data_IF_983183476748
#
_entry.id   IF_983183476748
#
_cell.length_a   1.000
_cell.length_b   1.000
_cell.length_c   1.000
_cell.angle_alpha   90.00
_cell.angle_beta   90.00
_cell.angle_gamma   90.00
#
_symmetry.space_group_name_H-M   'P 1'
#
loop_
_entity.id
_entity.type
_entity.pdbx_description
1 polymer ?
#
# COMPACT_ATOMS: atom_id res chain seq x y z
N UNK A 1 0.13 -4.65 24.49
CA UNK A 1 -1.10 -5.44 23.74
C UNK A 1 -0.79 -5.32 21.90
N UNK A 2 -0.74 -6.52 20.82
CA UNK A 2 -0.97 -5.80 20.13
C UNK A 2 -2.75 -4.94 19.61
N UNK A 3 -2.68 -4.23 18.55
CA UNK A 3 -3.69 -3.27 18.48
C UNK A 3 -5.18 -3.93 17.31
N UNK A 4 -4.37 -5.41 16.71
CA UNK A 4 -5.64 -6.20 15.92
C UNK A 4 -5.69 -6.72 16.71
N UNK A 5 -7.70 -7.22 16.70
CA UNK A 5 -7.97 -7.92 17.65
C UNK A 5 -8.48 -9.32 16.84
N UNK A 6 -8.68 -10.11 18.26
CA UNK A 6 -9.25 -11.57 18.05
C UNK A 6 -10.35 -11.54 16.44
N UNK A 7 -9.70 -12.58 15.25
CA UNK A 7 -10.79 -12.57 14.38
C UNK A 7 -10.44 -11.47 13.24
N UNK A 8 -10.12 -10.38 13.66
CA UNK A 8 -9.95 -9.49 12.79
C UNK A 8 -9.66 -10.03 11.29
N UNK A 9 -10.24 -9.07 10.34
CA UNK A 9 -9.40 -9.96 8.77
C UNK A 9 -8.65 -8.48 8.29
N UNK A 10 -8.02 -8.78 7.96
CA UNK A 10 -6.66 -7.53 7.69
C UNK A 10 -6.42 -7.86 6.34
N UNK A 11 -6.42 -6.69 5.34
CA UNK A 11 -6.67 -6.79 4.19
C UNK A 11 -5.41 -5.93 3.85
N UNK A 12 -4.57 -6.51 2.60
CA UNK A 12 -3.27 -5.74 1.95
C UNK A 12 -3.74 -5.56 0.69
N UNK A 13 -3.97 -4.06 0.24
CA UNK A 13 -3.88 -3.73 -0.98
C UNK A 13 -2.57 -2.88 -1.37
N UNK A 14 -2.47 -2.75 -2.80
CA UNK A 14 -1.88 -2.24 -3.20
C UNK A 14 -1.51 -2.68 -4.90
N UNK A 15 -0.04 -2.39 -5.36
CA UNK A 15 0.14 -2.71 -6.26
C UNK A 15 1.63 -4.14 -6.74
N UNK A 16 2.67 -4.33 -7.56
CA UNK A 16 3.50 -5.20 -7.57
C UNK A 16 4.15 -5.53 -5.83
N UNK A 17 4.58 -4.40 -5.23
CA UNK A 17 5.07 -4.71 -3.90
C UNK A 17 4.17 -5.35 -3.01
N UNK A 18 2.75 -5.25 -2.64
CA UNK A 18 2.08 -5.78 -2.59
C UNK A 18 1.49 -7.18 -2.82
N UNK A 19 1.60 -6.87 -4.27
CA UNK A 19 1.37 -8.42 -5.05
C UNK A 19 2.09 -9.58 -4.55
N UNK A 20 3.58 -9.19 -4.54
CA UNK A 20 4.84 -10.50 -4.42
C UNK A 20 4.49 -11.13 -5.22
N UNK A 21 4.08 -11.65 -6.36
CA UNK A 21 3.86 -12.78 -7.03
C UNK A 21 2.81 -13.78 -6.48
N UNK A 22 1.61 -13.17 -5.86
CA UNK A 22 0.51 -13.74 -5.57
C UNK A 22 -0.38 -14.67 -6.75
N UNK A 23 -0.48 -15.80 -6.42
CA UNK A 23 -1.56 -16.90 -7.37
C UNK A 23 -3.24 -16.09 -7.39
N UNK A 24 -3.37 -15.43 -8.21
CA UNK A 24 -4.60 -14.54 -8.35
C UNK A 24 -6.08 -15.60 -8.35
N UNK A 25 -5.73 -17.00 -8.45
CA UNK A 25 -6.69 -18.41 -8.46
C UNK A 25 -6.90 -18.59 -7.37
N UNK A 26 -6.00 -17.93 -5.96
CA UNK A 26 -6.49 -18.46 -4.82
C UNK A 26 -6.73 -17.08 -4.35
N UNK A 27 -7.85 -16.94 -3.85
CA UNK A 27 -7.89 -15.57 -2.64
C UNK A 27 -7.11 -15.49 -1.07
N UNK A 28 -6.91 -16.74 -1.09
CA UNK A 28 -6.10 -16.79 0.12
C UNK A 28 -4.42 -16.72 -0.05
N UNK A 29 -4.14 -16.81 -1.08
CA UNK A 29 -2.75 -16.59 -1.37
C UNK A 29 -1.98 -15.10 -0.74
N UNK A 30 -0.86 -15.10 -0.14
CA UNK A 30 -0.38 -13.66 0.01
C UNK A 30 0.94 -13.52 -0.69
N UNK A 31 1.64 -14.32 -1.47
CA UNK A 31 2.70 -14.17 -2.20
C UNK A 31 3.58 -13.97 -1.21
N UNK A 32 5.02 -13.96 -1.59
CA UNK A 32 5.92 -13.88 -1.28
C UNK A 32 6.73 -12.50 -0.27
N UNK A 33 5.54 -11.18 -0.86
CA UNK A 33 6.40 -10.29 -0.29
C UNK A 33 6.27 -10.06 1.01
N UNK A 34 5.95 -8.42 1.23
CA UNK A 34 5.85 -7.79 2.85
C UNK A 34 4.66 -8.17 3.23
N UNK A 35 3.44 -8.93 2.49
CA UNK A 35 1.98 -9.15 3.06
C UNK A 35 2.44 -10.68 3.17
N UNK A 36 3.02 -12.11 2.85
CA UNK A 36 3.09 -12.77 3.66
C UNK A 36 3.99 -13.11 5.02
N UNK A 37 5.30 -11.99 5.07
CA UNK A 37 6.23 -12.07 5.63
C UNK A 37 5.45 -11.42 7.20
N UNK A 38 4.64 -10.47 6.83
CA UNK A 38 3.89 -9.63 7.71
C UNK A 38 2.52 -10.52 8.80
N UNK A 39 2.09 -11.05 8.00
CA UNK A 39 0.91 -11.90 8.34
C UNK A 39 1.79 -13.46 9.17
N UNK A 40 3.12 -13.88 8.59
CA UNK A 40 3.36 -14.73 9.30
C UNK A 40 3.69 -14.63 10.64
N UNK A 41 4.58 -13.47 10.51
CA UNK A 41 5.28 -13.16 12.13
C UNK A 41 4.37 -12.32 13.20
N UNK A 42 3.18 -11.76 12.44
CA UNK A 42 1.92 -11.88 13.37
C UNK A 42 1.45 -13.25 14.01
N UNK A 43 1.26 -13.70 13.17
CA UNK A 43 0.64 -15.28 13.56
C UNK A 43 1.61 -16.25 14.74
N UNK A 44 2.73 -16.06 14.29
CA UNK A 44 3.48 -16.25 15.38
C UNK A 44 3.73 -16.27 16.75
N UNK A 45 3.74 -14.72 16.25
CA UNK A 45 4.13 -13.75 17.52
C UNK A 45 2.60 -14.00 18.57
N UNK A 46 1.35 -14.46 18.09
CA UNK A 46 0.39 -13.97 18.39
C UNK A 46 -0.78 -14.91 17.82
N UNK A 47 -0.49 -16.13 17.78
CA UNK A 47 -1.22 -17.45 18.18
C UNK A 47 -2.44 -17.78 18.25
N UNK A 48 -2.63 -17.43 19.98
CA UNK A 48 -4.37 -17.23 20.04
C UNK A 48 -4.88 -16.00 19.66
N UNK A 49 -5.05 -15.29 18.59
CA UNK A 49 -5.81 -14.40 17.24
C UNK A 49 -5.83 -15.15 16.85
N UNK A 50 -6.88 -15.11 15.92
CA UNK A 50 -7.42 -16.27 14.83
C UNK A 50 -7.87 -15.17 13.65
N UNK A 51 -6.05 -13.98 13.63
CA UNK A 51 -6.65 -13.09 12.48
C UNK A 51 -6.38 -13.33 10.75
N UNK A 52 -7.11 -13.26 10.10
CA UNK A 52 -7.29 -13.60 8.59
C UNK A 52 -6.22 -12.49 7.88
N UNK A 53 -5.39 -12.85 6.33
CA UNK A 53 -5.06 -11.84 5.95
C UNK A 53 -5.20 -12.58 4.68
N UNK A 54 -5.68 -11.11 3.86
CA UNK A 54 -5.15 -11.22 2.23
C UNK A 54 -4.64 -10.23 1.53
N UNK A 55 -4.37 -10.74 0.79
CA UNK A 55 -3.51 -9.89 -0.18
C UNK A 55 -4.44 -9.44 -1.51
N UNK A 56 -4.42 -8.13 -2.06
CA UNK A 56 -5.22 -7.57 -3.01
C UNK A 56 -4.77 -6.98 -4.45
N UNK A 57 -3.04 -7.29 -3.84
CA UNK A 57 -2.23 -6.23 -4.86
C UNK A 57 -2.09 -7.06 -5.94
N UNK A 58 -2.20 -6.26 -6.89
CA UNK A 58 -1.85 -6.31 -8.61
C UNK A 58 -0.62 -5.70 -8.75
N UNK A 59 0.28 -5.96 -9.64
CA UNK A 59 1.42 -5.48 -10.56
C UNK A 59 0.66 -4.49 -11.38
N UNK A 60 1.43 -3.50 -11.25
CA UNK A 60 1.51 -2.49 -11.99
C UNK A 60 0.08 -1.62 -11.61
N UNK A 61 -0.45 -1.56 -11.10
CA UNK A 61 -1.46 -0.78 -10.38
C UNK A 61 -1.31 0.41 -9.95
N UNK A 62 -2.14 1.48 -10.30
CA UNK A 62 -1.86 2.93 -9.74
C UNK A 62 -2.98 3.51 -8.66
N UNK A 63 -3.27 4.01 -8.35
CA UNK A 63 -4.50 4.53 -7.78
C UNK A 63 -5.45 4.74 -7.82
N UNK A 64 -5.73 5.27 -9.45
CA UNK A 64 -6.96 4.42 -10.37
C UNK A 64 -7.44 3.44 -10.52
N UNK A 65 -6.55 2.69 -10.91
CA UNK A 65 -6.87 1.00 -10.83
C UNK A 65 -7.18 0.46 -9.68
N UNK A 66 -6.49 0.83 -8.39
CA UNK A 66 -7.47 0.56 -7.01
C UNK A 66 -8.88 1.05 -6.83
N UNK A 67 -8.87 2.65 -6.84
CA UNK A 67 -10.55 2.96 -6.74
C UNK A 67 -11.58 2.15 -7.79
N UNK A 68 -10.58 1.94 -9.04
CA UNK A 68 -12.02 0.78 -9.90
C UNK A 68 -12.23 -0.46 -9.60
N UNK A 69 -11.43 -1.34 -9.00
CA UNK A 69 -11.68 -2.23 -8.08
C UNK A 69 -12.45 -2.74 -6.84
N UNK A 70 -12.28 -1.16 -6.19
CA UNK A 70 -11.93 -1.25 -4.77
C UNK A 70 -14.01 -2.16 -4.04
N UNK A 71 -14.81 -1.80 -5.12
CA UNK A 71 -15.99 -2.79 -4.32
C UNK A 71 -16.06 -4.22 -4.25
N UNK A 72 -15.20 -4.65 -5.42
CA UNK A 72 -15.04 -6.27 -5.19
C UNK A 72 -13.86 -6.67 -4.30
N UNK A 73 -12.65 -5.88 -4.16
CA UNK A 73 -11.06 -6.67 -3.80
C UNK A 73 -11.38 -5.68 -2.52
N UNK A 74 -12.19 -4.60 -2.06
CA UNK A 74 -12.22 -4.70 -0.05
C UNK A 74 -13.41 -4.68 0.59
N UNK A 75 -14.34 -3.41 -0.57
CA UNK A 75 -15.87 -3.30 0.60
C UNK A 75 -16.42 -4.57 0.83
N UNK A 76 -16.71 -5.61 -0.63
CA UNK A 76 -17.27 -6.99 -0.46
C UNK A 76 -16.93 -7.68 0.72
N UNK A 77 -15.32 -7.89 1.06
CA UNK A 77 -14.60 -8.67 1.77
C UNK A 77 -14.93 -8.32 2.90
N UNK A 78 -15.86 -7.12 3.41
CA UNK A 78 -15.89 -6.36 4.81
C UNK A 78 -14.47 -6.55 5.82
N UNK A 79 -13.10 -6.42 5.38
CA UNK A 79 -12.04 -5.85 6.05
C UNK A 79 -12.33 -4.95 7.49
N UNK A 80 -11.89 -5.47 8.80
CA UNK A 80 -11.58 -4.90 10.02
C UNK A 80 -10.30 -4.24 9.80
N UNK A 81 -9.20 -4.66 9.05
CA UNK A 81 -8.05 -3.81 8.60
C UNK A 81 -7.82 -3.44 7.08
N UNK A 82 -7.45 -2.08 6.69
CA UNK A 82 -7.09 -1.89 5.68
C UNK A 82 -6.09 -1.46 5.67
N UNK A 83 -4.86 -1.97 4.67
CA UNK A 83 -3.43 -1.48 4.49
C UNK A 83 -3.14 -1.21 3.05
N UNK A 84 -3.17 0.04 2.72
CA UNK A 84 -3.26 0.89 1.24
C UNK A 84 -1.61 0.57 1.55
N UNK A 85 -0.69 0.46 0.33
CA UNK A 85 0.65 0.59 -0.22
C UNK A 85 0.58 0.88 -1.60
N UNK A 86 0.82 2.17 -1.92
CA UNK A 86 0.17 2.61 -3.98
C UNK A 86 1.10 3.72 -4.01
N UNK A 87 1.73 4.01 -5.31
CA UNK A 87 1.65 5.64 -5.80
C UNK A 87 2.80 5.47 -6.54
N UNK A 88 4.11 4.39 -6.37
CA UNK A 88 5.17 4.68 -7.26
C UNK A 88 5.07 4.42 -8.71
N UNK A 89 4.00 3.25 -9.07
CA UNK A 89 3.72 3.28 -10.37
C UNK A 89 2.82 4.74 -10.86
N UNK A 90 2.08 5.12 -10.38
CA UNK A 90 1.39 6.77 -10.78
C UNK A 90 2.68 7.75 -11.05
N UNK A 91 4.12 7.38 -10.39
CA UNK A 91 5.20 7.89 -10.75
C UNK A 91 5.81 7.55 -11.47
N UNK A 92 6.21 6.64 -11.51
CA UNK A 92 6.72 5.26 -12.91
C UNK A 92 6.01 5.86 -14.06
N UNK A 93 4.63 5.69 -14.58
CA UNK A 93 4.43 5.72 -16.08
C UNK A 93 4.64 7.20 -16.47
N UNK A 94 4.78 8.41 -15.46
CA UNK A 94 5.21 9.85 -16.26
C UNK A 94 6.42 9.22 -16.93
N UNK A 95 7.55 8.69 -16.60
CA UNK A 95 8.87 8.44 -16.97
C UNK A 95 8.77 7.32 -18.18
N UNK A 96 8.77 6.07 -18.14
CA UNK A 96 8.31 5.19 -18.95
C UNK A 96 7.46 5.65 -20.23
N UNK A 97 6.39 6.24 -20.09
CA UNK A 97 5.36 5.40 -21.10
C UNK A 97 4.69 7.03 -21.21
N UNK A 98 5.07 8.00 -20.44
CA UNK A 98 4.38 9.71 -20.34
C UNK A 98 2.88 9.37 -20.40
N UNK A 99 2.83 8.70 -19.46
CA UNK A 99 0.90 8.63 -18.54
C UNK A 99 1.26 9.30 -17.10
N UNK A 100 1.65 10.23 -17.01
CA UNK A 100 1.59 11.49 -15.82
C UNK A 100 0.32 11.22 -15.12
N UNK A 101 0.08 10.65 -13.50
CA UNK A 101 -1.16 11.17 -12.62
C UNK A 101 -0.53 12.17 -11.99
N UNK A 102 -1.41 13.43 -12.31
CA UNK A 102 -1.19 14.76 -11.23
C UNK A 102 -1.24 14.68 -9.85
N UNK A 103 -1.03 14.95 -8.96
CA UNK A 103 -0.72 15.01 -7.52
C UNK A 103 -2.22 15.10 -7.59
N UNK A 104 -3.32 15.75 -8.07
CA UNK A 104 -4.05 16.26 -7.56
C UNK A 104 -5.50 15.06 -8.08
N UNK A 105 -4.92 13.89 -9.02
CA UNK A 105 -5.26 13.08 -9.67
C UNK A 105 -5.55 11.96 -8.00
N UNK A 106 -4.28 11.82 -7.87
CA UNK A 106 -3.48 10.78 -6.95
C UNK A 106 -4.52 11.20 -5.64
N UNK A 107 -4.81 12.35 -5.43
CA UNK A 107 -5.45 12.55 -4.03
C UNK A 107 -6.38 12.63 -4.79
N UNK A 108 -7.57 12.83 -5.31
CA UNK A 108 -8.69 12.50 -5.51
C UNK A 108 -9.14 11.31 -5.52
N UNK A 109 -7.96 10.71 -6.12
CA UNK A 109 -8.62 8.94 -6.66
C UNK A 109 -8.23 8.19 -5.11
N UNK A 110 -7.34 8.75 -4.04
CA UNK A 110 -7.11 7.71 -2.83
C UNK A 110 -7.76 8.34 -1.77
N UNK A 111 -8.35 9.65 -1.64
CA UNK A 111 -9.20 10.13 -1.08
C UNK A 111 -10.54 9.58 -1.13
N UNK A 112 -10.87 9.26 -2.43
CA UNK A 112 -12.41 8.34 -2.97
C UNK A 112 -12.43 7.34 -2.09
N UNK A 113 -11.02 6.36 -2.36
CA UNK A 113 -11.14 5.25 -2.12
C UNK A 113 -11.37 5.55 -0.03
N UNK A 114 -10.56 6.10 0.80
CA UNK A 114 -10.99 6.27 1.77
C UNK A 114 -12.41 6.89 2.60
N UNK A 115 -12.56 7.65 1.73
CA UNK A 115 -14.17 7.83 1.92
C UNK A 115 -15.27 7.18 1.69
N UNK A 116 -14.69 6.05 1.06
CA UNK A 116 -16.03 5.20 0.59
C UNK A 116 -15.92 3.70 1.49
N UNK A 117 -14.33 3.58 2.11
CA UNK A 117 -14.20 2.82 3.48
C UNK A 117 -14.68 3.31 4.73
N UNK A 118 -14.56 4.14 4.71
CA UNK A 118 -15.57 4.69 6.08
C UNK A 118 -16.60 4.73 6.09
N UNK A 119 -17.11 4.71 5.19
CA UNK A 119 -18.60 5.31 4.95
C UNK A 119 -19.36 3.91 5.01
N UNK A 120 -18.55 3.11 4.82
CA UNK A 120 -19.24 1.63 4.39
C UNK A 120 -18.63 0.22 5.41
N UNK A 121 -17.62 0.58 6.04
CA UNK A 121 -16.72 -0.30 6.85
C UNK A 121 -16.46 0.48 8.28
N UNK A 122 -16.07 -0.09 9.62
CA UNK A 122 -15.73 0.17 10.71
C UNK A 122 -14.41 -0.16 10.66
N UNK A 123 -13.69 -0.24 9.58
CA UNK A 123 -12.34 -0.72 9.55
C UNK A 123 -11.31 0.54 10.17
N UNK A 124 -10.35 0.19 10.56
CA UNK A 124 -8.98 0.66 10.56
C UNK A 124 -7.88 1.18 9.15
N UNK A 125 -6.95 2.11 9.29
CA UNK A 125 -6.50 1.81 8.27
C UNK A 125 -5.17 2.11 8.18
N UNK A 126 -4.38 1.68 7.37
CA UNK A 126 -2.79 2.10 7.75
C UNK A 126 -2.46 2.21 6.00
N UNK A 127 -1.32 2.82 6.18
CA UNK A 127 -1.28 3.69 5.23
C UNK A 127 0.33 3.66 4.66
N UNK A 128 0.60 3.24 3.59
CA UNK A 128 2.26 3.17 3.29
C UNK A 128 2.81 3.89 2.44
N UNK A 129 3.63 4.84 2.70
CA UNK A 129 3.95 5.25 2.16
C UNK A 129 5.11 5.01 0.48
N UNK A 130 4.48 5.86 -0.63
CA UNK A 130 5.61 5.02 -1.88
C UNK A 130 6.68 6.01 -1.42
N UNK A 131 7.44 5.15 -2.00
CA UNK A 131 9.29 5.38 -2.18
C UNK A 131 9.65 5.46 -3.14
N UNK A 132 10.91 5.62 -3.33
CA UNK A 132 11.99 5.49 -4.40
C UNK A 132 13.27 5.27 -3.40
N UNK A 133 13.69 3.97 -4.20
CA UNK A 133 15.45 3.93 -4.13
C UNK A 133 16.06 3.64 -5.63
N UNK A 134 16.36 4.63 -5.63
CA UNK A 134 17.44 4.98 -7.38
C UNK A 134 18.23 4.00 -7.54
N UNK A 135 17.96 3.23 -8.43
CA UNK A 135 18.79 1.81 -8.35
C UNK A 135 19.23 2.02 -9.73
N UNK A 136 18.49 3.04 -10.86
CA UNK A 136 18.51 2.98 -12.24
C UNK A 136 19.42 5.04 -12.14
N UNK A 137 20.30 4.99 -13.36
CA UNK A 137 20.50 6.55 -13.40
C UNK A 137 19.37 7.26 -13.58
N UNK A 138 19.10 8.07 -13.54
CA UNK A 138 18.21 9.26 -13.50
C UNK A 138 17.06 9.11 -12.96
N UNK A 139 16.59 8.39 -12.14
CA UNK A 139 15.83 8.32 -11.38
C UNK A 139 15.86 9.06 -10.30
N UNK A 140 16.28 9.78 -9.47
CA UNK A 140 16.73 11.01 -8.60
C UNK A 140 15.85 11.94 -9.04
N UNK A 141 15.70 11.82 -10.29
CA UNK A 141 14.58 13.09 -10.97
C UNK A 141 12.96 13.13 -10.33
N UNK A 142 13.11 11.77 -10.20
CA UNK A 142 11.10 10.97 -10.26
C UNK A 142 10.78 11.35 -8.76
N UNK A 143 11.70 12.27 -7.81
CA UNK A 143 11.53 12.72 -6.81
C UNK A 143 10.38 14.36 -6.60
N UNK A 144 10.69 14.71 -7.84
CA UNK A 144 9.71 15.96 -8.76
C UNK A 144 8.59 15.47 -8.32
N UNK A 145 8.05 14.46 -8.88
CA UNK A 145 7.00 13.97 -9.11
C UNK A 145 6.02 12.54 -7.69
N UNK A 146 7.14 12.35 -7.31
CA UNK A 146 6.83 11.23 -6.09
C UNK A 146 6.72 12.02 -4.76
N UNK A 147 7.36 13.28 -4.21
CA UNK A 147 7.39 13.73 -3.33
C UNK A 147 6.24 14.41 -2.89
N UNK A 148 5.60 14.95 -3.75
CA UNK A 148 4.14 15.69 -3.60
C UNK A 148 3.27 14.47 -2.82
N UNK A 149 3.00 13.73 -4.21
CA UNK A 149 2.03 12.17 -3.37
C UNK A 149 2.59 11.41 -2.38
N UNK A 150 3.67 11.49 -1.63
CA UNK A 150 4.31 11.06 -0.25
C UNK A 150 3.62 12.30 0.74
N UNK A 151 3.54 13.49 0.42
CA UNK A 151 3.35 14.40 0.60
C UNK A 151 1.04 14.54 1.37
N UNK A 152 1.07 13.82 0.29
CA UNK A 152 -0.87 13.58 0.28
C UNK A 152 -0.94 12.52 1.24
N UNK A 153 -0.30 11.54 0.90
CA UNK A 153 -0.32 10.30 1.65
C UNK A 153 -0.39 10.52 3.42
N UNK A 154 0.99 11.40 3.80
CA UNK A 154 0.80 11.53 5.07
C UNK A 154 -0.74 12.64 5.20
N UNK A 155 -0.95 13.25 4.74
CA UNK A 155 -2.25 14.41 4.99
C UNK A 155 -3.05 14.00 5.19
N UNK A 156 -3.77 12.39 4.14
CA UNK A 156 -4.67 11.39 4.04
C UNK A 156 -4.13 11.00 5.79
N UNK A 157 -3.26 10.34 5.92
CA UNK A 157 -3.51 9.39 7.02
C UNK A 157 -3.58 10.29 8.38
N UNK A 158 -3.33 11.85 8.29
CA UNK A 158 -3.52 12.69 9.53
C UNK A 158 -5.33 12.79 9.34
N UNK A 159 -6.08 12.65 8.23
CA UNK A 159 -7.26 13.41 8.18
C UNK A 159 -8.05 12.36 8.57
N UNK A 160 -7.64 10.74 7.86
CA UNK A 160 -8.51 9.83 8.01
C UNK A 160 -8.00 8.94 9.59
N UNK A 161 -7.63 10.02 10.15
CA UNK A 161 -6.80 9.29 11.71
C UNK A 161 -6.23 7.33 11.31
N UNK A 162 -5.37 7.63 10.10
CA UNK A 162 -5.24 5.96 9.95
C UNK A 162 -3.55 5.89 10.40
N UNK A 163 -3.34 4.58 10.23
CA UNK A 163 -1.71 4.57 11.18
C UNK A 163 -1.00 4.83 9.57
N UNK A 164 0.48 5.53 9.64
CA UNK A 164 1.26 6.11 8.60
C UNK A 164 2.45 4.68 9.00
N UNK A 165 2.69 4.39 7.73
CA UNK A 165 4.04 3.18 7.70
C UNK A 165 5.14 4.21 6.81
N UNK A 166 5.99 4.88 7.49
CA UNK A 166 6.73 5.95 6.47
C UNK A 166 7.53 5.29 5.93
N UNK A 167 7.43 4.68 5.13
CA UNK A 167 8.17 3.73 4.14
C UNK A 167 9.68 4.64 3.32
N UNK A 168 9.07 5.10 2.83
CA UNK A 168 10.29 6.24 1.99
C UNK A 168 11.51 6.73 3.09
N UNK A 169 10.78 7.20 4.60
CA UNK A 169 11.92 7.53 5.28
C UNK A 169 12.73 5.86 5.74
N UNK A 170 11.94 5.40 5.88
CA UNK A 170 12.74 4.11 6.49
C UNK A 170 13.91 3.88 5.36
N UNK A 171 13.10 3.11 4.31
CA UNK A 171 14.02 3.18 2.83
C UNK A 171 15.50 3.95 2.60
N UNK A 172 15.58 5.59 2.85
CA UNK A 172 16.11 6.42 2.80
C UNK A 172 16.88 6.40 3.61
N UNK A 173 16.80 5.73 5.05
CA UNK A 173 17.36 5.67 6.06
C UNK A 173 18.69 4.70 5.98
N UNK A 174 18.01 3.32 5.20
CA UNK A 174 18.54 2.07 5.12
C UNK A 174 19.86 2.04 3.71
N UNK A 175 18.96 2.90 3.37
CA UNK A 175 20.26 3.05 1.97
C UNK A 175 21.48 3.84 2.23
N UNK A 176 21.41 4.72 3.36
CA UNK A 176 22.54 5.18 3.76
C UNK A 176 23.78 4.46 3.69
N UNK A 177 23.60 2.97 4.59
CA UNK A 177 24.33 1.77 4.52
C UNK A 177 24.98 0.98 3.71
N UNK A 178 24.10 1.06 2.43
CA UNK A 178 24.46 0.29 1.21
C UNK A 178 24.42 1.11 -0.46
N UNK A 179 24.75 0.36 -1.03
CA UNK A 179 25.19 1.27 -2.26
C UNK A 179 23.72 0.64 -3.10
N UNK A 180 22.93 1.50 -3.78
CA UNK A 180 21.80 1.28 -4.39
C UNK A 180 21.82 0.04 -4.81
N UNK A 181 22.70 0.29 -5.62
CA UNK A 181 23.00 -1.21 -6.21
C UNK A 181 23.14 -2.61 -5.98
N UNK A 182 22.04 -2.66 -4.50
CA UNK A 182 21.67 -4.29 -4.01
C UNK A 182 20.75 -4.85 -4.64
#
# INVERSE_FOLDING_TARGET
MPIIEDKALVLFHGDSITDGGRNYQNGDDLGTGYAMIAAAWFSAAYPAKRVRFLNRGISGNRVKDLRARWQADCLDLQPTWVSIFIGVNDTWRRYDSNDPTSTQDFEAAYRAILERTCAALPARLILGEPFLLPVLAGQDRWREDLDPKIAVVRELAREFQAILVPLDGIFAQASTRHEPAF
#
